data_IF_438310536902
#
_entry.id   IF_438310536902
#
_cell.length_a   1.000
_cell.length_b   1.000
_cell.length_c   1.000
_cell.angle_alpha   90.00
_cell.angle_beta   90.00
_cell.angle_gamma   90.00
#
_symmetry.space_group_name_H-M   'P 1'
#
loop_
_entity.id
_entity.type
_entity.pdbx_description
1 polymer ?
#
# COMPACT_ATOMS: atom_id res chain seq x y z
N UNK A 1 -16.67 -12.35 -2.03
CA UNK A 1 -15.80 -12.01 -0.99
C UNK A 1 -14.23 -11.94 -1.20
N UNK A 2 -13.45 -10.31 -1.20
CA UNK A 2 -12.31 -10.29 -1.20
C UNK A 2 -11.23 -10.75 0.27
N UNK A 3 -10.32 -11.18 0.12
CA UNK A 3 -9.27 -11.58 1.20
C UNK A 3 -8.42 -10.64 1.26
N UNK A 4 -7.99 -9.85 2.35
CA UNK A 4 -6.64 -9.16 2.06
C UNK A 4 -5.89 -9.47 3.47
N UNK A 5 -4.58 -9.94 2.65
CA UNK A 5 -3.49 -10.23 3.55
C UNK A 5 -2.23 -9.10 3.60
N UNK A 6 -1.28 -9.18 4.66
CA UNK A 6 -0.44 -8.29 5.24
C UNK A 6 1.00 -9.16 5.54
N UNK A 7 1.73 -8.95 4.47
CA UNK A 7 3.50 -9.31 4.12
C UNK A 7 4.19 -9.00 6.02
N UNK A 8 4.45 -10.04 6.18
CA UNK A 8 5.18 -9.58 7.38
C UNK A 8 6.39 -7.99 7.50
N UNK A 9 6.83 -7.89 6.28
CA UNK A 9 7.40 -6.40 5.80
C UNK A 9 6.61 -5.38 5.95
N UNK A 10 5.20 -5.69 5.57
CA UNK A 10 4.55 -4.83 5.51
C UNK A 10 3.93 -4.00 6.99
N UNK A 11 3.82 -5.23 8.04
CA UNK A 11 3.65 -5.27 9.44
C UNK A 11 4.57 -4.18 9.91
N UNK A 12 5.64 -4.83 9.39
CA UNK A 12 7.40 -3.86 10.34
C UNK A 12 7.16 -2.49 10.28
N UNK A 13 6.51 -2.35 8.26
CA UNK A 13 6.65 -0.91 7.89
C UNK A 13 5.61 -0.22 8.77
N UNK A 14 4.47 -1.03 8.54
CA UNK A 14 3.39 -0.27 9.62
C UNK A 14 3.47 0.17 11.41
N UNK A 15 4.17 -0.66 11.50
CA UNK A 15 4.30 -0.20 13.03
C UNK A 15 5.48 1.22 13.16
N UNK A 16 6.29 0.74 12.25
CA UNK A 16 7.33 1.65 12.17
C UNK A 16 6.74 3.52 11.96
N UNK A 17 5.89 3.48 10.75
CA UNK A 17 5.32 4.44 10.19
C UNK A 17 4.52 4.92 10.44
N UNK A 18 3.32 4.47 11.50
CA UNK A 18 2.43 4.68 12.78
C UNK A 18 2.89 5.37 13.72
N UNK A 19 4.22 5.52 14.19
CA UNK A 19 4.92 6.18 15.39
C UNK A 19 4.95 7.70 14.61
N UNK A 20 5.34 7.37 13.60
CA UNK A 20 5.78 9.06 12.88
C UNK A 20 4.81 9.61 12.31
N UNK A 21 3.60 9.15 11.75
CA UNK A 21 2.77 9.22 11.15
C UNK A 21 1.08 8.83 11.53
N UNK A 22 0.54 9.34 13.08
CA UNK A 22 -0.15 8.42 13.69
C UNK A 22 -1.74 8.45 12.49
N UNK A 23 -1.56 9.17 12.40
CA UNK A 23 -3.62 9.24 11.36
C UNK A 23 -2.98 8.51 9.86
N UNK A 24 -2.01 7.95 9.99
CA UNK A 24 -2.18 6.82 8.74
C UNK A 24 -2.99 5.17 9.03
N UNK A 25 -3.35 5.08 10.37
CA UNK A 25 -3.82 4.36 11.20
C UNK A 25 -5.34 4.34 10.67
N UNK A 26 -5.85 5.08 11.13
CA UNK A 26 -7.36 5.56 10.64
C UNK A 26 -7.58 5.67 9.02
N UNK A 27 -6.60 6.33 8.47
CA UNK A 27 -6.53 5.89 6.64
C UNK A 27 -6.43 4.47 6.07
N UNK A 28 -5.41 3.64 6.85
CA UNK A 28 -5.59 2.56 6.33
C UNK A 28 -6.91 1.57 6.78
N UNK A 29 -7.45 2.21 7.61
CA UNK A 29 -8.61 1.37 8.42
C UNK A 29 -9.47 1.53 7.29
N UNK A 30 -9.67 3.08 6.65
CA UNK A 30 -10.33 3.18 5.40
C UNK A 30 -10.65 2.65 4.61
N UNK A 31 -9.27 2.38 4.17
CA UNK A 31 -8.69 2.18 2.99
C UNK A 31 -9.34 0.59 2.89
N UNK A 32 -9.33 -0.35 3.46
CA UNK A 32 -9.55 -1.94 3.81
C UNK A 32 -10.70 -1.63 4.67
N UNK A 33 -11.88 -1.07 4.85
CA UNK A 33 -13.14 -0.99 4.53
C UNK A 33 -13.93 -0.78 3.45
N UNK A 34 -13.05 -0.12 2.20
CA UNK A 34 -13.39 -0.05 1.12
C UNK A 34 -13.26 -1.09 0.41
N UNK A 35 -11.87 -1.50 0.33
CA UNK A 35 -11.56 -2.86 -0.43
C UNK A 35 -12.89 -4.09 0.19
N UNK A 36 -13.42 -3.94 1.41
CA UNK A 36 -14.12 -5.51 1.78
C UNK A 36 -15.81 -5.00 1.24
N UNK A 37 -15.61 -3.60 1.00
CA UNK A 37 -17.17 -2.99 0.72
C UNK A 37 -17.13 -3.08 -0.71
N UNK A 38 -16.19 -2.23 -1.60
CA UNK A 38 -16.39 -2.01 -3.06
C UNK A 38 -15.01 -3.19 -4.02
N UNK A 39 -14.44 -3.58 -3.06
CA UNK A 39 -13.31 -4.30 -4.32
C UNK A 39 -12.09 -3.63 -4.42
N UNK A 40 -11.94 -2.58 -4.04
CA UNK A 40 -10.47 -1.83 -4.52
C UNK A 40 -10.25 -0.83 -3.67
N UNK A 41 -9.03 -0.43 -3.66
CA UNK A 41 -8.59 0.98 -3.55
C UNK A 41 -9.43 1.42 -3.79
N UNK A 42 -9.83 2.91 -2.44
CA UNK A 42 -10.50 4.26 -2.99
C UNK A 42 -9.67 5.20 -3.90
N UNK A 43 -10.42 5.58 -4.81
CA UNK A 43 -9.91 7.02 -6.41
C UNK A 43 -9.10 7.89 -5.38
N UNK A 44 -9.32 8.30 -4.08
CA UNK A 44 -9.19 9.11 -3.52
C UNK A 44 -7.55 9.16 -3.25
N UNK A 45 -7.07 8.26 -2.66
CA UNK A 45 -6.14 7.43 -2.32
C UNK A 45 -5.40 7.25 -3.56
N UNK A 46 -5.41 7.41 -4.69
CA UNK A 46 -4.69 7.48 -5.94
C UNK A 46 -4.04 6.60 -6.42
N UNK A 47 -4.94 4.94 -6.68
CA UNK A 47 -4.22 4.05 -6.88
C UNK A 47 -3.64 3.80 -8.34
N UNK A 48 -2.57 3.04 -8.52
CA UNK A 48 -2.30 3.66 -10.32
C UNK A 48 -1.10 2.00 -9.74
N UNK A 49 -1.10 1.17 -11.12
CA UNK A 49 0.20 0.30 -11.39
C UNK A 49 1.25 1.09 -11.47
N UNK A 50 2.44 0.46 -11.15
CA UNK A 50 3.94 0.45 -10.92
C UNK A 50 4.19 0.25 -12.33
N UNK A 51 4.60 1.06 -13.18
CA UNK A 51 5.42 0.76 -14.31
C UNK A 51 7.03 0.91 -14.84
N UNK A 52 7.43 0.11 -13.79
CA UNK A 52 9.01 0.65 -14.23
C UNK A 52 9.79 -0.76 -14.54
N UNK A 53 9.88 -0.70 -15.57
CA UNK A 53 10.14 -1.96 -16.30
C UNK A 53 11.66 -2.60 -15.58
N UNK A 54 12.35 -2.16 -14.51
CA UNK A 54 13.34 -2.72 -14.22
C UNK A 54 13.18 -2.45 -12.57
N UNK A 55 12.48 -1.82 -11.78
CA UNK A 55 12.20 -1.59 -10.28
C UNK A 55 11.23 -2.67 -9.96
N UNK A 56 11.82 -3.65 -8.61
CA UNK A 56 11.41 -4.85 -8.17
C UNK A 56 9.82 -4.69 -8.08
N UNK A 57 8.98 -3.96 -7.85
CA UNK A 57 7.60 -3.66 -7.68
C UNK A 57 7.03 -3.42 -8.77
N UNK A 58 7.77 -3.59 -10.20
CA UNK A 58 6.77 -3.57 -11.71
C UNK A 58 5.83 -4.97 -10.96
N UNK A 59 4.33 -4.32 -11.96
CA UNK A 59 3.03 -5.49 -11.58
C UNK A 59 2.82 -4.73 -10.78
N UNK A 60 3.32 -4.19 -9.13
CA UNK A 60 2.29 -4.23 -8.53
C UNK A 60 1.92 -2.72 -8.45
N UNK A 61 0.74 -2.59 -7.34
CA UNK A 61 0.13 -1.05 -7.63
C UNK A 61 0.89 -0.35 -6.15
N UNK A 62 0.39 0.84 -6.05
CA UNK A 62 0.47 2.15 -4.96
C UNK A 62 -0.77 2.44 -4.88
N UNK A 63 -0.44 3.76 -3.64
CA UNK A 63 -2.00 4.09 -3.44
C UNK A 63 -0.84 4.97 -2.22
N UNK A 64 -1.63 5.88 -2.48
CA UNK A 64 -1.08 7.22 -1.45
C UNK A 64 -1.44 7.63 -0.06
N UNK A 65 -1.06 7.63 0.88
CA UNK A 65 -1.52 7.89 2.21
C UNK A 65 -1.76 9.53 2.69
N UNK A 66 -2.18 10.03 3.81
CA UNK A 66 -1.85 10.90 3.89
C UNK A 66 -2.03 12.61 3.52
N UNK A 67 -2.84 12.22 2.64
CA UNK A 67 -3.51 13.10 1.40
C UNK A 67 -2.50 13.67 1.14
N UNK A 68 -0.96 13.57 0.53
CA UNK A 68 0.04 13.62 -0.41
C UNK A 68 0.56 14.68 0.82
N UNK A 69 0.14 15.01 2.18
CA UNK A 69 1.05 15.96 2.73
C UNK A 69 2.52 15.54 3.46
N UNK A 70 2.22 14.00 3.24
CA UNK A 70 3.54 13.33 3.89
C UNK A 70 3.89 12.36 2.44
N UNK A 71 5.35 12.25 2.52
CA UNK A 71 5.63 10.98 1.44
C UNK A 71 4.95 9.69 2.27
N UNK A 72 4.18 9.16 1.90
CA UNK A 72 3.49 7.69 2.82
C UNK A 72 2.82 6.96 1.51
N UNK A 73 3.48 5.98 1.17
CA UNK A 73 2.67 5.02 0.27
C UNK A 73 3.03 4.07 0.05
N UNK A 74 1.66 3.24 0.08
CA UNK A 74 1.72 1.58 -0.18
C UNK A 74 1.81 1.19 -0.87
N UNK A 75 2.58 -0.19 -1.25
CA UNK A 75 2.26 -1.14 -2.05
C UNK A 75 1.89 -2.44 -2.25
N UNK A 76 0.70 -2.82 -2.80
CA UNK A 76 -0.05 -3.68 -2.66
C UNK A 76 -0.23 -4.47 -4.30
N UNK A 77 -0.27 -5.55 -4.20
CA UNK A 77 -0.55 -6.57 -5.09
C UNK A 77 -2.23 -6.88 -5.06
N UNK A 78 -2.85 -6.95 -6.59
CA UNK A 78 -4.32 -7.72 -6.61
C UNK A 78 -4.20 -8.71 -7.29
N UNK A 79 -4.95 -9.77 -7.15
CA UNK A 79 -5.00 -11.21 -7.64
C UNK A 79 -6.34 -11.31 -8.22
N UNK A 80 -6.89 -10.77 -8.99
CA UNK A 80 -8.69 -10.78 -9.34
C UNK A 80 -8.98 -12.33 -9.60
N UNK A 81 -8.37 -13.24 -9.75
CA UNK A 81 -8.68 -14.60 -9.86
C UNK A 81 -8.90 -15.22 -8.51
N UNK A 82 -8.27 -14.75 -7.60
CA UNK A 82 -8.27 -15.55 -6.43
C UNK A 82 -9.27 -14.23 -5.27
N UNK A 83 -9.47 -13.05 -5.98
CA UNK A 83 -10.34 -12.09 -4.91
C UNK A 83 -9.26 -11.94 -3.93
N UNK A 84 -7.95 -11.62 -4.20
CA UNK A 84 -7.03 -11.37 -3.27
C UNK A 84 -6.23 -10.04 -2.95
N UNK A 85 -6.52 -9.45 -2.53
CA UNK A 85 -5.27 -8.20 -2.42
C UNK A 85 -4.29 -8.14 -1.00
N UNK A 86 -3.10 -7.79 -1.11
CA UNK A 86 -1.82 -8.26 -0.43
C UNK A 86 -1.55 -6.77 -0.23
N UNK A 87 -0.83 -6.18 0.79
CA UNK A 87 -0.37 -5.64 0.78
C UNK A 87 1.34 -6.02 1.47
N UNK A 88 2.40 -5.00 1.05
CA UNK A 88 3.40 -5.87 0.46
C UNK A 88 4.79 -5.04 0.92
N UNK A 89 4.34 -3.57 0.99
CA UNK A 89 5.35 -2.51 1.92
C UNK A 89 4.32 -0.85 1.80
N UNK A 90 5.01 -0.38 2.89
CA UNK A 90 4.34 0.82 3.08
C UNK A 90 6.03 2.07 3.73
N UNK A 91 6.20 3.12 2.86
CA UNK A 91 6.94 3.91 3.28
C UNK A 91 7.15 4.80 2.54
N UNK A 92 7.91 5.71 2.50
CA UNK A 92 8.49 7.03 1.20
C UNK A 92 8.74 6.31 -0.04
N UNK A 93 8.54 7.12 -0.94
CA UNK A 93 9.19 6.91 -1.79
C UNK A 93 11.07 6.46 -2.28
N UNK A 94 11.40 7.64 -1.03
CA UNK A 94 12.61 6.95 -1.51
C UNK A 94 13.02 5.67 -0.66
N UNK A 95 12.47 5.14 0.60
CA UNK A 95 12.69 4.31 0.88
C UNK A 95 11.94 2.96 -0.01
N UNK A 96 11.23 2.88 -0.93
CA UNK A 96 10.15 1.70 -1.44
C UNK A 96 11.22 1.53 -2.73
N UNK A 97 11.80 2.77 -3.72
CA UNK A 97 11.94 2.73 -4.84
C UNK A 97 13.66 3.27 -4.91
N UNK A 98 13.88 4.32 -4.19
CA UNK A 98 15.93 4.64 -4.51
C UNK A 98 16.01 4.33 -3.39
N UNK A 99 15.72 3.53 -1.88
CA UNK A 99 16.92 3.01 -0.96
C UNK A 99 17.47 2.09 -1.29
N UNK A 100 18.40 1.64 -0.44
CA UNK A 100 18.39 -0.41 -0.34
C UNK A 100 17.80 -0.94 -0.32
N UNK A 101 17.57 -2.20 -1.22
CA UNK A 101 16.65 -3.12 -1.15
C UNK A 101 17.12 -4.16 -0.37
N UNK A 102 15.78 -4.16 0.68
CA UNK A 102 15.89 -5.63 1.78
C UNK A 102 14.99 -6.99 1.43
#
# INVERSE_FOLDING_TARGET
>A
MITIKFDQQFQIDFKRISRRIPQIVTELEYVIEAIEEYGRVPESYNPHMLDRPRGIYSGYAEFHLAERKVDAVGIYSERSEASTIRFIRLGSHDELFDGPLL
#
